data_IF_845376123677
#
_entry.id   IF_845376123677
#
_cell.length_a   1.000
_cell.length_b   1.000
_cell.length_c   1.000
_cell.angle_alpha   90.00
_cell.angle_beta   90.00
_cell.angle_gamma   90.00
#
_symmetry.space_group_name_H-M   'P 1'
#
loop_
_entity.id
_entity.type
_entity.pdbx_description
1 polymer ?
#
# COMPACT_ATOMS: atom_id res chain seq x y z
N UNK A 1 -25.49 -4.49 -6.86
CA UNK A 1 -25.26 -5.20 -5.50
C UNK A 1 -23.99 -5.88 -5.80
N UNK A 2 -23.03 -6.27 -4.98
CA UNK A 2 -21.81 -7.19 -4.95
C UNK A 2 -22.15 -8.49 -4.78
N UNK A 3 -21.86 -9.29 -5.69
CA UNK A 3 -22.00 -10.86 -5.90
C UNK A 3 -21.65 -11.89 -4.82
N UNK A 4 -20.21 -10.81 -4.36
CA UNK A 4 -19.32 -11.78 -3.52
C UNK A 4 -18.58 -10.76 -2.06
N UNK A 5 -17.55 -11.30 -1.48
CA UNK A 5 -16.84 -10.48 -0.92
C UNK A 5 -16.23 -9.02 -1.32
N UNK A 6 -16.74 -7.87 -1.05
CA UNK A 6 -15.85 -6.58 -1.65
C UNK A 6 -15.72 -6.26 -0.05
N UNK A 7 -13.93 -5.28 -0.35
CA UNK A 7 -13.45 -4.89 0.43
C UNK A 7 -13.05 -2.91 0.69
N UNK A 8 -12.98 -2.27 0.74
CA UNK A 8 -12.77 -1.23 -0.02
C UNK A 8 -11.82 -0.37 1.30
N UNK A 9 -10.89 0.11 0.57
CA UNK A 9 -9.04 0.74 1.60
C UNK A 9 -8.47 1.81 1.25
N UNK A 10 -8.78 3.26 2.17
CA UNK A 10 -8.03 4.01 1.97
C UNK A 10 -6.77 4.10 2.63
N UNK A 11 -5.61 3.50 2.19
CA UNK A 11 -4.86 2.80 3.64
C UNK A 11 -3.66 4.91 3.75
N UNK A 12 -3.94 5.38 2.62
CA UNK A 12 -3.33 6.30 3.89
C UNK A 12 -4.02 7.36 3.33
N UNK A 13 -4.24 8.53 4.34
CA UNK A 13 -4.72 9.89 4.27
C UNK A 13 -4.30 11.13 3.50
N UNK A 14 -4.73 11.84 2.68
CA UNK A 14 -3.97 12.33 1.30
C UNK A 14 -3.74 14.12 1.97
N UNK A 15 -4.44 13.80 2.98
CA UNK A 15 -4.33 15.12 4.05
C UNK A 15 -2.95 15.12 4.68
N UNK A 16 -2.30 13.92 4.82
CA UNK A 16 -0.89 13.61 5.53
C UNK A 16 0.17 14.23 4.40
N UNK A 17 1.39 15.06 5.19
CA UNK A 17 2.67 15.68 4.70
C UNK A 17 3.50 14.53 4.30
N UNK A 18 3.66 13.64 4.84
CA UNK A 18 4.34 12.19 5.08
C UNK A 18 3.82 11.35 3.69
N UNK A 19 2.95 11.26 3.56
CA UNK A 19 1.64 10.48 2.76
C UNK A 19 2.16 11.51 1.29
N UNK A 20 1.73 12.72 1.15
CA UNK A 20 2.27 13.64 0.34
C UNK A 20 3.93 13.30 -0.66
N UNK A 21 4.52 13.27 0.22
CA UNK A 21 6.05 13.25 0.19
C UNK A 21 6.07 11.74 -1.02
N UNK A 22 5.54 10.55 -0.23
CA UNK A 22 5.89 9.51 -0.78
C UNK A 22 4.94 9.29 -2.07
N UNK A 23 3.98 9.93 -1.75
CA UNK A 23 3.36 9.96 -3.50
C UNK A 23 4.13 10.51 -3.98
N UNK A 24 4.68 12.24 -4.15
CA UNK A 24 5.14 12.66 -4.90
C UNK A 24 7.04 12.00 -5.34
N UNK A 25 7.10 11.22 -4.65
CA UNK A 25 8.66 10.00 -4.87
C UNK A 25 7.90 9.17 -5.83
N UNK A 26 6.80 8.68 -6.34
CA UNK A 26 6.24 7.66 -7.34
C UNK A 26 6.54 6.36 -7.00
N UNK A 27 6.89 5.35 -7.82
CA UNK A 27 7.08 4.07 -8.21
C UNK A 27 8.73 3.71 -7.80
N UNK A 28 9.62 3.38 -7.50
CA UNK A 28 10.54 2.93 -7.70
C UNK A 28 10.97 1.74 -6.98
N UNK A 29 12.12 0.31 -7.62
CA UNK A 29 12.22 -0.49 -7.11
C UNK A 29 13.41 -0.02 -5.54
N UNK A 30 12.85 -1.43 -4.90
CA UNK A 30 13.89 -1.46 -3.74
C UNK A 30 13.39 -0.01 -2.53
N UNK A 31 14.19 -0.04 -1.81
CA UNK A 31 14.04 1.02 -0.72
C UNK A 31 14.91 2.75 -1.16
N UNK A 32 14.12 3.83 -1.10
CA UNK A 32 14.73 5.01 -0.75
C UNK A 32 14.55 5.68 0.51
N UNK A 33 14.84 6.63 0.53
CA UNK A 33 15.01 7.92 1.68
C UNK A 33 13.62 8.60 1.30
N UNK A 34 12.51 8.44 1.59
CA UNK A 34 11.67 9.23 1.54
C UNK A 34 10.86 10.18 3.13
N UNK A 35 10.55 10.90 3.12
CA UNK A 35 9.82 11.36 4.09
C UNK A 35 10.91 11.44 5.45
N UNK A 36 12.21 11.27 5.15
CA UNK A 36 13.38 11.37 6.35
C UNK A 36 13.25 10.03 6.79
N UNK A 37 13.11 8.53 6.19
CA UNK A 37 13.09 6.98 6.44
C UNK A 37 13.15 6.53 5.05
N UNK A 38 14.45 5.11 5.10
CA UNK A 38 14.98 4.85 3.99
C UNK A 38 13.27 3.70 4.24
N UNK A 39 12.52 3.41 2.98
CA UNK A 39 11.02 2.92 2.80
C UNK A 39 10.86 2.30 1.10
N UNK A 40 9.97 1.37 1.43
CA UNK A 40 9.91 1.06 -0.51
C UNK A 40 8.74 2.09 -0.80
N UNK A 41 8.70 1.95 -1.78
CA UNK A 41 7.35 2.80 -2.34
C UNK A 41 6.26 2.35 -2.23
N UNK A 42 5.47 3.66 -1.84
CA UNK A 42 4.13 3.31 -1.40
C UNK A 42 3.11 2.49 -2.22
N UNK A 43 3.36 2.25 -3.69
CA UNK A 43 2.40 2.07 -4.75
C UNK A 43 2.73 0.25 -4.36
N UNK A 44 4.03 -0.16 -4.10
CA UNK A 44 4.74 -1.41 -4.13
C UNK A 44 4.54 -1.72 -2.72
N UNK A 45 4.48 -0.84 -1.58
CA UNK A 45 4.14 -1.54 0.08
C UNK A 45 2.69 -1.92 -0.24
N UNK A 46 1.88 -1.13 -0.85
CA UNK A 46 0.28 -1.35 -0.49
C UNK A 46 -0.19 -2.50 -1.20
N UNK A 47 0.44 -2.84 -2.53
CA UNK A 47 0.71 -3.68 -3.40
C UNK A 47 0.83 -5.01 -2.57
N UNK A 48 1.97 -5.10 -1.98
CA UNK A 48 2.72 -6.53 -1.25
C UNK A 48 1.63 -6.84 -0.03
N UNK A 49 1.08 -5.66 0.77
CA UNK A 49 -0.22 -5.84 2.09
C UNK A 49 -1.27 -6.52 1.48
N UNK A 50 -2.02 -6.14 -0.07
CA UNK A 50 -2.96 -6.28 -0.49
C UNK A 50 -2.63 -8.18 -0.96
N UNK A 51 -1.90 -8.32 -1.59
CA UNK A 51 -1.31 -9.56 -2.09
C UNK A 51 -1.55 -10.54 -0.70
N UNK A 52 -0.45 -10.42 0.19
CA UNK A 52 -0.39 -11.38 1.31
C UNK A 52 -1.64 -10.73 2.03
N UNK A 53 -2.31 -10.17 2.28
CA UNK A 53 -3.61 -10.21 2.91
C UNK A 53 -4.40 -11.44 1.97
N UNK A 54 -5.05 -11.14 0.75
CA UNK A 54 -5.15 -12.54 -0.06
C UNK A 54 -4.78 -14.02 0.30
N UNK A 55 -3.75 -13.86 0.03
CA UNK A 55 -3.12 -15.31 0.38
C UNK A 55 -3.27 -15.38 1.19
N UNK A 56 -2.93 -14.70 2.67
CA UNK A 56 -3.92 -15.24 3.92
C UNK A 56 -4.74 -15.79 4.09
N UNK A 57 -5.75 -14.87 3.49
CA UNK A 57 -7.46 -15.08 3.10
C UNK A 57 -7.45 -16.90 2.63
N UNK A 58 -7.02 -17.13 1.18
CA UNK A 58 -7.24 -18.21 0.39
C UNK A 58 -6.74 -19.38 1.34
N UNK A 59 -5.75 -19.20 2.05
CA UNK A 59 -5.30 -20.58 2.83
C UNK A 59 -5.99 -20.85 3.64
N UNK A 60 -6.96 -19.86 4.46
CA UNK A 60 -7.23 -20.20 5.82
C UNK A 60 -9.23 -20.14 5.17
N UNK A 61 -9.23 -20.32 4.08
CA UNK A 61 -10.51 -21.58 3.38
C UNK A 61 -10.06 -22.51 3.15
#
# INVERSE_FOLDING_TARGET
MYDCPVIFFEPYVMNSREVYERIQAGDYPGEAEVAGKMRKSIYREYADALVEGLLQYSKSR
#
